data_IF_909680811068
#
_entry.id   IF_909680811068
#
_cell.length_a   1.000
_cell.length_b   1.000
_cell.length_c   1.000
_cell.angle_alpha   90.00
_cell.angle_beta   90.00
_cell.angle_gamma   90.00
#
_symmetry.space_group_name_H-M   'P 1'
#
loop_
_entity.id
_entity.type
_entity.pdbx_description
1 polymer ?
#
# COMPACT_ATOMS: atom_id res chain seq x y z
N UNK A 1 -24.54 -25.57 30.16
CA UNK A 1 -23.77 -24.65 29.67
C UNK A 1 -22.50 -25.04 28.81
N UNK A 2 -22.46 -24.57 27.89
CA UNK A 2 -21.60 -24.94 26.98
C UNK A 2 -20.47 -24.41 26.73
N UNK A 3 -19.54 -25.36 26.65
CA UNK A 3 -18.08 -24.36 26.01
C UNK A 3 -17.52 -24.93 25.11
N UNK A 4 -17.49 -24.36 23.90
CA UNK A 4 -16.57 -24.68 22.58
C UNK A 4 -15.12 -24.37 22.30
N UNK A 5 -14.15 -25.16 22.24
CA UNK A 5 -12.96 -25.10 21.57
C UNK A 5 -12.95 -24.41 20.81
N UNK A 6 -11.49 -23.87 20.79
CA UNK A 6 -11.09 -22.97 20.16
C UNK A 6 -10.16 -23.31 19.09
N UNK A 7 -10.39 -23.20 17.31
CA UNK A 7 -9.52 -23.74 16.61
C UNK A 7 -8.52 -22.70 16.24
N UNK A 8 -7.18 -22.82 15.97
CA UNK A 8 -5.72 -22.23 15.63
C UNK A 8 -5.92 -22.62 13.92
N UNK A 9 -5.55 -21.12 13.42
CA UNK A 9 -5.48 -21.17 12.08
C UNK A 9 -4.16 -21.59 11.56
N UNK A 10 -3.98 -22.79 11.12
CA UNK A 10 -2.16 -22.88 10.40
C UNK A 10 -2.09 -22.38 9.72
N UNK A 11 -0.41 -21.81 8.87
CA UNK A 11 -0.60 -20.54 8.32
C UNK A 11 0.03 -21.29 6.72
N UNK A 12 0.03 -22.72 6.14
CA UNK A 12 0.41 -23.49 5.22
C UNK A 12 -0.87 -23.27 4.04
N UNK A 13 -1.58 -22.52 4.43
CA UNK A 13 -2.58 -22.15 2.83
C UNK A 13 -2.25 -21.13 2.16
N UNK A 14 -1.46 -20.57 2.23
CA UNK A 14 -1.19 -19.38 1.36
C UNK A 14 0.14 -19.99 0.31
N UNK A 15 -0.43 -20.13 -1.37
CA UNK A 15 0.24 -20.47 -2.70
C UNK A 15 0.65 -21.71 -2.58
N UNK A 16 -0.84 -22.26 -3.21
CA UNK A 16 -1.11 -23.84 -4.00
C UNK A 16 -1.63 -23.27 -5.20
N UNK A 17 0.07 -22.34 -6.08
CA UNK A 17 -0.57 -22.20 -7.66
C UNK A 17 -0.47 -23.80 -8.39
N UNK A 18 -1.75 -23.77 -8.46
CA UNK A 18 -1.93 -25.12 -9.18
C UNK A 18 -1.17 -25.47 -10.70
N UNK A 19 -0.70 -26.37 -10.49
CA UNK A 19 0.40 -26.66 -12.11
C UNK A 19 -0.64 -28.01 -12.57
N UNK A 20 -0.93 -27.36 -13.96
CA UNK A 20 -2.23 -28.26 -14.63
C UNK A 20 -1.08 -29.79 -15.20
N UNK A 21 -1.97 -30.68 -14.25
CA UNK A 21 -1.55 -31.99 -14.58
C UNK A 21 -1.83 -32.54 -15.80
N UNK A 22 -1.36 -33.59 -16.51
CA UNK A 22 -1.50 -34.09 -17.81
C UNK A 22 -2.46 -35.07 -17.79
N UNK A 23 -3.72 -35.02 -18.50
CA UNK A 23 -4.33 -36.31 -18.77
C UNK A 23 -4.56 -36.54 -20.19
N UNK A 24 -4.32 -37.43 -20.82
CA UNK A 24 -4.66 -37.87 -21.43
C UNK A 24 -6.02 -38.48 -22.28
N UNK A 25 -6.72 -37.68 -23.17
CA UNK A 25 -7.75 -38.80 -23.32
C UNK A 25 -8.10 -38.22 -24.92
N UNK A 26 -8.99 -38.93 -26.25
CA UNK A 26 -9.39 -38.78 -27.67
C UNK A 26 -10.43 -37.56 -27.34
N UNK A 27 -9.94 -36.83 -28.80
CA UNK A 27 -10.74 -36.50 -29.97
C UNK A 27 -11.71 -35.61 -29.69
N UNK A 28 -11.27 -34.36 -29.45
CA UNK A 28 -12.50 -33.36 -30.31
C UNK A 28 -11.58 -32.35 -29.81
N UNK A 29 -11.38 -31.15 -31.24
CA UNK A 29 -10.76 -30.15 -31.16
C UNK A 29 -11.60 -29.49 -30.67
N UNK A 30 -11.08 -28.93 -29.72
CA UNK A 30 -10.88 -27.42 -28.82
C UNK A 30 -10.17 -26.70 -28.90
N UNK A 31 -11.03 -25.57 -29.56
CA UNK A 31 -10.29 -24.56 -30.15
C UNK A 31 -8.84 -23.83 -29.11
N UNK A 32 -7.64 -24.31 -29.46
CA UNK A 32 -6.78 -24.22 -28.71
C UNK A 32 -6.11 -22.86 -28.38
N UNK A 33 -6.93 -21.64 -27.76
CA UNK A 33 -6.79 -20.54 -28.55
C UNK A 33 -7.44 -19.63 -27.46
N UNK A 34 -8.21 -20.38 -26.26
CA UNK A 34 -8.77 -18.98 -25.11
C UNK A 34 -9.09 -19.99 -24.16
N UNK A 35 -7.78 -19.92 -23.52
CA UNK A 35 -7.71 -19.74 -21.81
C UNK A 35 -6.40 -19.16 -21.26
N UNK A 36 -6.23 -18.12 -21.92
CA UNK A 36 -5.08 -16.87 -21.01
C UNK A 36 -6.02 -16.32 -20.41
N UNK A 37 -6.30 -16.98 -19.53
CA UNK A 37 -6.72 -16.11 -18.17
C UNK A 37 -7.36 -14.44 -18.32
N UNK A 38 -8.51 -14.02 -18.73
CA UNK A 38 -8.41 -12.83 -18.93
C UNK A 38 -8.54 -12.35 -17.64
N UNK A 39 -7.58 -11.14 -17.79
CA UNK A 39 -6.98 -10.16 -16.79
C UNK A 39 -8.54 -8.91 -16.80
N UNK A 40 -9.53 -8.85 -16.29
CA UNK A 40 -10.30 -8.89 -15.46
C UNK A 40 -9.75 -7.23 -14.79
N UNK A 41 -8.62 -7.04 -14.85
CA UNK A 41 -8.59 -6.11 -13.52
C UNK A 41 -7.77 -5.40 -14.87
N UNK A 42 -7.91 -4.81 -15.66
CA UNK A 42 -7.50 -4.10 -16.96
C UNK A 42 -9.24 -3.43 -16.82
N UNK A 43 -9.60 -3.82 -17.53
CA UNK A 43 -11.03 -3.25 -17.70
C UNK A 43 -11.65 -2.40 -16.78
N UNK A 44 -11.17 -2.59 -15.35
CA UNK A 44 -11.66 -2.02 -14.20
C UNK A 44 -11.21 -0.15 -14.03
N UNK A 45 -12.06 0.69 -13.92
CA UNK A 45 -12.01 2.38 -13.91
C UNK A 45 -10.59 2.16 -12.60
N UNK A 46 -9.96 3.08 -12.38
CA UNK A 46 -9.06 4.21 -11.97
C UNK A 46 -9.88 4.09 -10.20
N UNK A 47 -11.14 4.55 -10.37
CA UNK A 47 -11.94 4.85 -9.20
C UNK A 47 -12.56 3.74 -8.81
N UNK A 48 -12.85 3.02 -9.08
CA UNK A 48 -13.56 1.46 -8.99
C UNK A 48 -11.97 0.46 -8.39
N UNK A 49 -11.10 0.98 -8.94
CA UNK A 49 -9.90 0.22 -8.12
C UNK A 49 -9.47 0.95 -7.18
N UNK A 50 -9.46 2.62 -6.78
CA UNK A 50 -9.13 3.10 -5.81
C UNK A 50 -10.22 2.46 -4.56
N UNK A 51 -11.19 2.11 -4.78
CA UNK A 51 -12.66 1.73 -3.96
C UNK A 51 -12.49 0.76 -3.68
N UNK A 52 -11.52 -0.38 -4.08
CA UNK A 52 -11.64 -1.89 -3.93
C UNK A 52 -10.28 -1.50 -2.69
N UNK A 53 -9.27 -0.57 -3.09
CA UNK A 53 -8.23 -0.34 -1.77
C UNK A 53 -8.27 0.03 -1.12
N UNK A 54 -9.47 0.71 -0.17
CA UNK A 54 -10.58 1.01 0.14
C UNK A 54 -10.66 0.15 1.45
N UNK A 55 -10.93 -1.25 1.12
CA UNK A 55 -10.85 -2.15 2.16
C UNK A 55 -9.78 -3.15 2.21
N UNK A 56 -8.66 -3.37 1.52
CA UNK A 56 -7.11 -3.42 1.82
C UNK A 56 -6.69 -3.03 3.45
N UNK A 57 -5.98 -3.78 4.20
CA UNK A 57 -5.29 -3.64 5.00
C UNK A 57 -3.85 -2.93 4.43
N UNK A 58 -3.21 -2.53 5.45
CA UNK A 58 -1.73 -1.62 5.03
C UNK A 58 -0.88 -2.47 4.68
N UNK A 59 -0.57 -3.80 4.80
CA UNK A 59 0.29 -5.00 4.30
C UNK A 59 -0.29 -5.40 2.78
N UNK A 60 -1.18 -5.18 2.47
CA UNK A 60 -1.87 -6.00 1.17
C UNK A 60 -1.89 -5.01 0.14
N UNK A 61 -2.31 -3.73 0.76
CA UNK A 61 -2.67 -2.19 0.27
C UNK A 61 -0.95 -2.33 -0.93
N UNK A 62 0.37 -2.48 0.41
CA UNK A 62 1.79 -1.80 -0.31
C UNK A 62 1.69 -3.29 -1.36
N UNK A 63 1.37 -4.61 -1.09
CA UNK A 63 1.51 -5.55 -2.35
C UNK A 63 0.68 -5.26 -3.35
N UNK A 64 -0.12 -5.04 -3.79
CA UNK A 64 -1.11 -4.98 -4.53
C UNK A 64 -0.48 -3.52 -5.51
N UNK A 65 -0.19 -2.17 -4.61
CA UNK A 65 0.91 -1.26 -5.47
C UNK A 65 2.07 -1.90 -6.31
N UNK A 66 2.60 -2.94 -5.99
CA UNK A 66 3.43 -3.61 -6.66
C UNK A 66 3.45 -4.18 -8.39
N UNK A 67 1.85 -4.81 -7.97
CA UNK A 67 0.98 -5.60 -9.07
C UNK A 67 1.33 -4.96 -10.54
N UNK A 68 1.28 -3.72 -11.02
CA UNK A 68 1.77 -2.72 -11.95
C UNK A 68 1.69 -1.39 -12.00
N UNK A 69 2.40 -0.82 -12.78
CA UNK A 69 2.64 0.81 -12.46
C UNK A 69 1.03 1.16 -12.15
N UNK A 70 -0.19 0.87 -12.87
CA UNK A 70 -0.98 1.42 -12.68
C UNK A 70 -1.65 1.60 -10.97
N UNK A 71 -1.46 0.18 -11.17
CA UNK A 71 -1.98 -0.39 -9.30
C UNK A 71 -1.14 1.11 -8.39
N UNK A 72 0.24 1.02 -9.04
CA UNK A 72 1.37 2.05 -7.66
C UNK A 72 0.68 3.25 -8.15
N UNK A 73 0.63 3.93 -9.11
CA UNK A 73 -0.62 5.15 -8.86
C UNK A 73 -1.70 5.33 -8.59
N UNK A 74 -2.49 4.50 -8.53
CA UNK A 74 -3.89 4.45 -7.99
C UNK A 74 -4.21 4.00 -6.41
N UNK A 75 -2.73 3.24 -6.01
CA UNK A 75 -2.86 3.24 -4.70
C UNK A 75 -2.21 4.54 -4.17
N UNK A 76 -0.97 5.31 -4.67
CA UNK A 76 -0.78 6.48 -4.32
C UNK A 76 -1.96 7.58 -4.22
N UNK A 77 -2.54 7.70 -5.20
CA UNK A 77 -3.94 9.17 -4.66
C UNK A 77 -4.65 8.67 -4.25
N UNK A 78 -5.01 7.38 -4.05
CA UNK A 78 -6.01 6.92 -3.00
C UNK A 78 -5.96 6.91 -1.62
N UNK A 79 -4.82 7.55 -1.35
CA UNK A 79 -4.24 7.65 0.37
C UNK A 79 -4.42 8.80 0.84
N UNK A 80 -5.38 8.74 2.04
CA UNK A 80 -5.68 10.06 2.60
C UNK A 80 -4.81 9.84 4.28
N UNK A 81 -4.30 8.78 4.41
CA UNK A 81 -3.78 8.80 5.97
C UNK A 81 -1.97 8.36 5.97
N UNK A 82 -1.33 8.59 5.74
CA UNK A 82 0.29 8.72 5.85
C UNK A 82 1.26 8.51 6.70
N UNK A 83 1.70 7.16 6.93
CA UNK A 83 2.89 7.43 8.55
C UNK A 83 4.39 7.11 7.99
N UNK A 84 5.41 7.65 8.16
CA UNK A 84 6.27 8.05 8.08
C UNK A 84 7.67 7.34 8.97
N UNK A 85 8.60 6.74 9.01
CA UNK A 85 9.74 7.04 9.72
C UNK A 85 10.49 8.36 9.20
N UNK A 86 10.33 9.32 10.65
CA UNK A 86 10.72 10.53 9.70
C UNK A 86 12.25 10.67 10.61
N UNK A 87 13.26 10.03 10.16
CA UNK A 87 14.47 9.83 10.67
C UNK A 87 15.04 10.98 9.14
N UNK A 88 15.94 11.69 9.34
CA UNK A 88 16.65 12.39 8.59
C UNK A 88 17.21 11.90 7.32
N UNK A 89 17.53 10.87 7.44
CA UNK A 89 17.50 10.26 5.44
C UNK A 89 16.65 10.04 4.68
N UNK A 90 15.39 9.94 5.38
CA UNK A 90 14.45 10.03 4.15
C UNK A 90 13.86 11.80 4.10
N UNK A 91 14.60 12.74 4.01
CA UNK A 91 14.70 14.29 3.32
C UNK A 91 14.72 14.24 2.16
N UNK A 92 15.71 13.41 1.63
CA UNK A 92 15.78 13.63 0.00
C UNK A 92 14.44 12.70 -0.77
N UNK A 93 14.34 12.25 -0.29
CA UNK A 93 12.89 11.06 -0.21
C UNK A 93 11.81 11.66 -0.51
N UNK A 94 11.83 13.05 0.43
CA UNK A 94 10.26 13.57 0.81
C UNK A 94 9.55 14.05 -0.11
N UNK A 95 10.39 15.10 -1.19
CA UNK A 95 9.83 15.05 -2.38
C UNK A 95 8.51 14.21 -3.54
N UNK A 96 9.34 13.32 -3.61
CA UNK A 96 8.94 11.78 -4.56
C UNK A 96 7.77 10.67 -3.80
N UNK A 97 7.79 11.16 -1.99
CA UNK A 97 6.93 10.55 -1.62
C UNK A 97 5.74 11.37 -1.62
N UNK A 98 5.92 12.50 -1.37
CA UNK A 98 4.28 13.68 -1.56
C UNK A 98 4.06 13.66 -2.77
N UNK A 99 4.71 13.60 -4.29
CA UNK A 99 4.02 13.55 -5.32
C UNK A 99 4.01 12.28 -5.73
N UNK A 100 3.96 11.07 -4.80
CA UNK A 100 3.24 9.27 -5.44
C UNK A 100 1.80 9.68 -4.23
N UNK A 101 2.05 10.66 -2.92
CA UNK A 101 0.75 10.43 -1.98
C UNK A 101 0.06 11.83 -1.82
N UNK A 102 -0.21 12.35 -2.94
CA UNK A 102 -0.58 13.45 -3.31
C UNK A 102 -2.13 14.14 -2.78
N UNK A 103 -2.71 13.46 -2.52
CA UNK A 103 -4.04 12.99 -1.51
C UNK A 103 -3.93 13.11 0.12
N UNK A 104 -2.83 12.93 0.62
CA UNK A 104 -2.72 12.95 2.44
C UNK A 104 -3.10 14.24 2.74
N UNK A 105 -3.98 13.71 3.98
CA UNK A 105 -4.51 14.60 4.52
C UNK A 105 -4.52 14.74 6.16
N UNK A 106 -3.56 13.31 6.73
CA UNK A 106 -3.44 12.82 7.91
C UNK A 106 -2.13 12.13 7.75
N UNK A 107 -1.08 12.94 8.38
CA UNK A 107 0.25 12.24 8.27
C UNK A 107 0.64 12.53 9.49
N UNK A 108 1.29 10.95 9.77
CA UNK A 108 1.97 10.88 11.27
C UNK A 108 3.81 10.27 11.00
N UNK A 109 4.20 11.12 11.72
CA UNK A 109 5.90 11.58 11.47
C UNK A 109 6.05 10.90 12.87
N UNK A 110 6.79 9.57 12.78
CA UNK A 110 7.23 8.91 13.94
C UNK A 110 8.58 8.50 13.98
N UNK A 111 9.72 8.95 14.98
CA UNK A 111 11.17 8.84 14.79
C UNK A 111 11.46 8.17 16.25
N UNK A 112 12.47 7.28 16.16
CA UNK A 112 12.58 6.21 17.07
C UNK A 112 13.74 7.44 18.06
N UNK A 113 14.03 7.01 19.08
CA UNK A 113 14.90 8.52 20.16
C UNK A 113 16.37 8.06 19.83
N UNK A 114 16.93 7.19 19.21
CA UNK A 114 18.09 7.14 18.92
C UNK A 114 18.53 7.24 17.85
N UNK A 115 17.73 7.55 16.64
CA UNK A 115 17.97 8.59 15.45
C UNK A 115 17.84 9.69 15.22
N UNK A 116 17.85 10.27 14.38
CA UNK A 116 18.22 12.02 14.04
C UNK A 116 16.49 11.97 13.29
N UNK A 117 15.82 12.50 13.94
CA UNK A 117 14.38 12.98 13.16
C UNK A 117 14.56 14.01 12.24
N UNK A 118 13.44 14.13 11.30
CA UNK A 118 13.28 15.72 10.47
C UNK A 118 13.65 16.82 11.83
N UNK A 119 13.64 17.92 11.20
CA UNK A 119 13.77 19.19 11.14
C UNK A 119 12.59 20.47 10.80
N UNK A 120 12.82 21.21 11.52
CA UNK A 120 11.25 22.33 11.25
C UNK A 120 12.01 22.97 9.38
N UNK A 121 12.54 22.52 9.26
CA UNK A 121 13.18 22.88 7.06
C UNK A 121 12.63 21.65 6.72
N UNK A 122 12.46 20.25 7.42
CA UNK A 122 11.39 19.32 6.57
C UNK A 122 10.13 19.27 6.43
N UNK A 123 9.75 20.14 7.80
CA UNK A 123 8.23 21.00 8.29
C UNK A 123 7.89 21.57 7.00
N UNK A 124 8.50 22.89 6.70
CA UNK A 124 8.97 23.76 6.22
C UNK A 124 8.09 22.53 4.62
N UNK A 125 8.75 22.03 4.40
CA UNK A 125 9.01 21.67 2.79
C UNK A 125 7.71 20.50 3.03
N UNK A 126 7.69 20.02 4.07
CA UNK A 126 5.61 18.87 3.69
C UNK A 126 4.69 19.97 3.87
N UNK A 127 4.81 20.92 4.41
CA UNK A 127 3.82 22.24 4.14
C UNK A 127 3.79 22.48 3.03
N UNK A 128 4.76 23.03 2.25
CA UNK A 128 4.58 23.13 0.75
C UNK A 128 4.11 22.41 -0.06
N UNK A 129 4.60 20.46 -0.03
CA UNK A 129 4.08 19.74 -0.94
C UNK A 129 2.64 18.74 -0.69
N UNK A 130 1.98 18.96 0.87
CA UNK A 130 1.04 19.07 1.16
C UNK A 130 0.36 19.94 1.74
N UNK A 131 -0.54 20.31 0.98
CA UNK A 131 -1.31 21.89 1.08
C UNK A 131 -2.59 21.26 1.41
N UNK A 132 -3.20 20.03 1.76
CA UNK A 132 -4.52 19.62 2.01
C UNK A 132 -4.19 19.12 3.11
N UNK A 133 -2.91 19.35 3.77
CA UNK A 133 -3.21 18.39 5.29
C UNK A 133 -3.62 19.01 6.11
N UNK A 134 -4.01 18.07 7.00
CA UNK A 134 -5.45 18.91 8.12
C UNK A 134 -5.15 18.12 9.45
N UNK A 135 -4.18 17.14 9.07
CA UNK A 135 -4.18 16.14 10.86
C UNK A 135 -2.17 15.89 10.56
N UNK A 136 -1.63 16.70 11.55
CA UNK A 136 -0.29 16.19 11.82
C UNK A 136 -0.05 15.37 13.15
N UNK A 137 0.44 14.48 13.15
CA UNK A 137 0.83 14.08 14.55
C UNK A 137 2.32 13.74 14.51
N UNK A 138 3.24 14.11 15.40
CA UNK A 138 3.98 13.76 15.94
C UNK A 138 4.57 13.09 16.78
N UNK A 139 5.50 12.58 17.10
CA UNK A 139 5.89 11.13 17.63
C UNK A 139 7.78 10.93 17.74
N UNK A 140 8.22 11.28 18.65
CA UNK A 140 9.85 11.05 18.88
C UNK A 140 10.53 12.09 17.69
N UNK A 141 10.12 12.91 17.10
CA UNK A 141 10.78 14.23 16.56
C UNK A 141 10.95 15.33 17.44
N UNK A 142 12.58 15.17 17.39
CA UNK A 142 13.40 15.87 18.80
C UNK A 142 13.62 17.12 17.88
N UNK A 143 14.28 17.33 16.58
CA UNK A 143 14.56 18.53 15.90
C UNK A 143 13.79 19.12 15.51
N UNK A 144 12.39 19.11 15.92
CA UNK A 144 11.63 20.08 15.26
C UNK A 144 11.48 21.33 16.59
N UNK A 145 11.51 22.19 16.37
CA UNK A 145 11.30 23.11 17.75
C UNK A 145 9.92 23.84 17.80
N UNK A 146 9.53 24.72 18.88
CA UNK A 146 8.72 25.91 19.19
C UNK A 146 8.89 27.32 18.84
N UNK A 147 9.87 27.63 18.26
CA UNK A 147 10.47 29.10 18.15
C UNK A 147 9.92 29.82 17.27
#
# INVERSE_FOLDING_TARGET
MGQTPSTAIDPSDRFNILSPAIVSNDGVEFSDELDKARDFTGDLPDDCLAYIFQFLGSGDRKRCSLVCKRWLRVDGGSRYRLSLNAQSEILSSLPSVFSRFDSVTKLALRCDRKSISLDDDALVLISLRCQKLTRLKLRGCREITDH
#
